data_IF_539237828969
#
_entry.id   IF_539237828969
#
_cell.length_a   1.000
_cell.length_b   1.000
_cell.length_c   1.000
_cell.angle_alpha   90.00
_cell.angle_beta   90.00
_cell.angle_gamma   90.00
#
_symmetry.space_group_name_H-M   'P 1'
#
loop_
_entity.id
_entity.type
_entity.pdbx_description
1 polymer ?
#
# COMPACT_ATOMS: atom_id res chain seq x y z
N UNK A 1 25.67 6.52 18.84
CA UNK A 1 26.02 7.48 19.46
C UNK A 1 25.61 8.61 18.39
N UNK A 2 24.22 9.87 18.85
CA UNK A 2 23.74 10.54 18.33
C UNK A 2 25.29 11.68 17.61
N UNK A 3 24.70 11.59 16.74
CA UNK A 3 25.84 12.64 15.73
C UNK A 3 24.88 14.26 16.05
N UNK A 4 25.50 15.53 16.31
CA UNK A 4 24.92 16.76 16.69
C UNK A 4 26.10 17.70 15.77
N UNK A 5 25.54 18.31 15.05
CA UNK A 5 26.10 19.05 13.78
C UNK A 5 25.89 20.51 14.54
N UNK A 6 27.71 21.07 14.03
CA UNK A 6 27.56 22.74 14.68
C UNK A 6 26.47 23.59 14.59
N UNK A 7 26.11 23.35 13.68
CA UNK A 7 24.40 24.39 13.22
C UNK A 7 23.91 24.02 14.22
N UNK A 8 23.26 22.95 14.46
CA UNK A 8 22.36 22.31 15.53
C UNK A 8 22.53 23.38 16.99
N UNK A 9 24.07 22.88 17.52
CA UNK A 9 24.71 23.19 19.12
C UNK A 9 24.39 24.73 18.70
N UNK A 10 24.35 25.47 17.41
CA UNK A 10 23.96 26.97 17.33
C UNK A 10 22.62 27.43 17.64
N UNK A 11 22.22 26.68 16.85
CA UNK A 11 20.32 26.99 17.37
C UNK A 11 19.96 26.58 18.62
N UNK A 12 20.52 25.52 19.27
CA UNK A 12 20.18 25.62 20.37
C UNK A 12 20.29 26.73 21.47
N UNK A 13 22.00 27.27 21.85
CA UNK A 13 22.29 27.88 22.07
C UNK A 13 21.70 29.60 21.91
N UNK A 14 21.04 29.62 20.99
CA UNK A 14 20.95 31.15 20.55
C UNK A 14 19.36 30.84 20.93
N UNK A 15 18.50 29.52 20.74
CA UNK A 15 16.41 29.83 20.91
C UNK A 15 16.71 29.23 22.21
N UNK A 16 17.38 28.24 22.87
CA UNK A 16 16.54 27.37 24.35
C UNK A 16 17.50 28.01 25.28
N UNK A 17 18.85 28.11 24.94
CA UNK A 17 19.70 29.66 26.12
C UNK A 17 19.55 30.47 26.07
N UNK A 18 18.98 31.32 24.99
CA UNK A 18 18.57 32.99 24.90
C UNK A 18 19.95 33.46 24.91
N UNK A 19 20.93 32.68 24.28
CA UNK A 19 22.07 33.84 23.15
C UNK A 19 21.92 34.11 22.06
N UNK A 20 21.10 35.16 22.01
CA UNK A 20 20.59 35.55 20.35
C UNK A 20 21.93 36.19 19.58
N UNK A 21 22.77 36.74 20.10
CA UNK A 21 24.00 36.88 19.18
C UNK A 21 24.83 35.93 18.72
N UNK A 22 24.61 35.21 17.40
CA UNK A 22 25.89 34.63 17.32
C UNK A 22 26.90 34.65 17.28
N UNK A 23 27.45 35.74 17.63
CA UNK A 23 29.18 35.76 18.51
C UNK A 23 29.55 35.10 19.41
N UNK A 24 28.02 35.80 20.42
CA UNK A 24 28.32 35.25 21.96
C UNK A 24 28.25 33.96 22.11
N UNK A 25 27.46 33.79 20.83
CA UNK A 25 26.77 31.77 20.88
C UNK A 25 27.42 31.10 20.07
N UNK A 26 28.58 31.09 19.78
CA UNK A 26 29.68 30.63 19.00
C UNK A 26 30.74 30.44 19.83
N UNK A 27 31.25 31.26 21.19
CA UNK A 27 31.82 32.19 22.21
C UNK A 27 31.36 31.10 23.16
N UNK A 28 30.29 30.90 23.51
CA UNK A 28 29.86 30.04 24.62
C UNK A 28 29.84 28.54 24.22
N UNK A 29 29.59 27.98 22.92
CA UNK A 29 29.76 26.87 22.50
C UNK A 29 30.95 26.28 22.68
N UNK A 30 32.31 26.99 22.33
CA UNK A 30 33.65 27.03 22.40
C UNK A 30 33.94 26.74 23.82
N UNK A 31 33.56 27.54 24.58
CA UNK A 31 33.92 27.65 26.51
C UNK A 31 33.01 26.72 27.33
N UNK A 32 31.78 25.98 26.63
CA UNK A 32 31.05 25.09 27.45
C UNK A 32 30.43 24.21 26.40
N UNK A 33 31.69 23.16 25.29
CA UNK A 33 30.94 22.43 24.09
C UNK A 33 30.40 21.50 25.00
N UNK A 34 31.11 20.94 26.09
CA UNK A 34 30.42 19.24 26.75
C UNK A 34 28.85 19.93 27.33
N UNK A 35 29.20 20.52 28.09
CA UNK A 35 27.34 21.33 28.93
C UNK A 35 26.55 21.58 27.57
N UNK A 36 26.96 22.11 26.99
CA UNK A 36 26.03 22.12 25.34
C UNK A 36 25.26 20.77 25.37
N UNK A 37 26.60 20.14 24.97
CA UNK A 37 25.79 18.74 24.31
C UNK A 37 25.19 18.16 25.15
N UNK A 38 25.47 18.16 26.21
CA UNK A 38 24.98 17.19 27.36
C UNK A 38 23.44 18.06 27.74
N UNK A 39 23.56 19.37 28.01
CA UNK A 39 21.59 19.77 28.07
C UNK A 39 20.69 19.74 26.86
N UNK A 40 21.23 19.54 25.34
CA UNK A 40 20.80 19.77 24.14
C UNK A 40 20.65 17.69 23.75
N UNK A 41 21.30 16.83 24.50
CA UNK A 41 20.67 15.80 24.59
C UNK A 41 19.53 15.44 25.89
N UNK A 42 19.37 16.17 26.95
CA UNK A 42 18.85 15.97 27.96
C UNK A 42 17.46 16.78 26.99
N UNK A 43 16.99 17.32 26.67
CA UNK A 43 16.81 18.64 25.89
C UNK A 43 16.09 17.24 25.12
N UNK A 44 16.45 16.53 24.13
CA UNK A 44 15.99 15.43 23.10
C UNK A 44 15.65 14.15 23.49
N UNK A 45 16.14 14.09 25.05
CA UNK A 45 15.46 13.04 25.65
C UNK A 45 13.84 13.99 26.44
N UNK A 46 13.64 14.61 26.66
CA UNK A 46 12.37 14.78 26.86
C UNK A 46 11.23 15.07 25.97
N UNK A 47 11.79 15.12 24.77
CA UNK A 47 11.11 15.84 23.36
C UNK A 47 9.69 14.44 23.20
N UNK A 48 8.54 14.80 22.60
CA UNK A 48 7.74 13.77 22.17
C UNK A 48 7.59 13.68 21.02
N UNK A 49 7.34 12.66 20.18
CA UNK A 49 7.49 12.02 18.70
C UNK A 49 6.03 12.82 18.25
N UNK A 50 5.90 13.94 17.55
CA UNK A 50 4.88 13.79 16.54
C UNK A 50 4.54 13.36 15.41
N UNK A 51 5.57 13.16 14.69
CA UNK A 51 5.20 13.02 13.08
C UNK A 51 6.96 11.74 12.75
N UNK A 52 6.38 11.34 11.76
CA UNK A 52 7.82 10.26 11.44
C UNK A 52 6.83 10.37 9.63
N UNK A 53 8.09 11.13 8.87
CA UNK A 53 7.90 10.82 7.30
C UNK A 53 9.11 11.08 6.56
N UNK A 54 8.55 10.93 5.00
CA UNK A 54 9.81 10.84 4.40
C UNK A 54 9.16 12.57 4.17
N UNK A 55 10.74 13.13 3.95
CA UNK A 55 10.89 14.70 3.54
C UNK A 55 11.01 14.54 1.70
N UNK A 56 10.68 14.63 0.55
CA UNK A 56 10.78 14.75 -0.43
C UNK A 56 12.07 15.59 -0.71
N UNK A 57 11.94 16.70 -0.36
CA UNK A 57 12.87 17.71 -0.82
C UNK A 57 14.05 16.83 0.26
N UNK A 58 14.62 16.20 1.03
CA UNK A 58 15.69 15.39 1.37
C UNK A 58 16.19 14.06 0.74
N UNK A 59 15.29 13.69 0.03
CA UNK A 59 14.90 12.52 -0.17
C UNK A 59 15.80 11.44 0.71
N UNK A 60 14.55 11.89 2.30
CA UNK A 60 15.30 10.85 3.89
C UNK A 60 14.03 10.81 4.23
N UNK A 61 14.09 9.67 5.50
CA UNK A 61 12.66 9.81 6.08
C UNK A 61 13.47 10.95 7.82
N UNK A 62 12.83 11.73 8.47
CA UNK A 62 12.78 12.63 9.22
C UNK A 62 11.80 11.91 10.51
N UNK A 63 12.52 12.06 11.45
CA UNK A 63 11.62 12.38 12.73
C UNK A 63 11.37 13.49 13.52
N UNK A 64 10.04 13.98 13.76
CA UNK A 64 9.60 15.16 14.11
C UNK A 64 8.93 15.32 15.18
N UNK A 65 10.06 15.76 16.51
CA UNK A 65 9.88 15.99 18.07
C UNK A 65 9.48 17.31 18.51
N UNK A 66 9.12 17.26 19.54
CA UNK A 66 8.41 18.79 20.25
C UNK A 66 9.19 18.44 21.27
N UNK A 67 9.51 19.65 21.47
CA UNK A 67 9.75 19.98 23.55
C UNK A 67 9.13 21.54 24.18
N UNK A 68 8.54 21.92 24.55
CA UNK A 68 7.71 23.15 24.69
C UNK A 68 7.51 23.47 23.54
N UNK A 69 8.04 24.71 23.14
CA UNK A 69 7.71 25.82 21.79
C UNK A 69 8.94 25.56 21.10
N UNK A 70 9.68 24.53 21.04
CA UNK A 70 10.51 24.37 19.77
C UNK A 70 10.27 22.76 19.01
N UNK A 71 10.40 22.96 17.58
CA UNK A 71 10.16 21.70 16.69
C UNK A 71 11.20 21.04 16.57
N UNK A 72 11.96 19.78 17.24
CA UNK A 72 13.33 19.09 16.64
C UNK A 72 12.78 18.14 15.81
N UNK A 73 14.08 18.51 14.55
CA UNK A 73 14.12 17.53 13.61
C UNK A 73 15.48 16.46 13.72
N UNK A 74 15.13 15.62 13.31
CA UNK A 74 15.97 14.45 13.70
C UNK A 74 16.20 12.99 12.70
N UNK A 75 17.08 12.54 12.09
CA UNK A 75 17.09 11.06 11.85
C UNK A 75 16.59 10.14 12.19
N UNK A 76 15.86 9.02 11.44
CA UNK A 76 14.89 7.98 12.12
C UNK A 76 15.88 7.29 13.40
N UNK A 77 14.84 7.40 14.72
CA UNK A 77 15.73 6.96 16.01
C UNK A 77 16.49 7.61 16.84
N UNK A 78 16.23 8.62 16.31
CA UNK A 78 17.61 9.70 17.23
C UNK A 78 18.51 9.74 16.71
N UNK A 79 19.00 9.05 15.53
CA UNK A 79 20.47 9.11 15.10
C UNK A 79 21.08 10.20 14.99
N UNK A 80 20.28 11.70 14.69
CA UNK A 80 21.45 12.60 14.24
C UNK A 80 20.32 13.33 14.45
N UNK A 81 20.97 14.74 15.01
CA UNK A 81 19.81 15.97 15.39
C UNK A 81 20.13 16.81 13.68
N UNK A 82 18.98 16.76 13.26
CA UNK A 82 19.32 17.61 12.23
C UNK A 82 18.92 19.01 11.58
N UNK A 83 18.12 19.96 12.75
CA UNK A 83 18.30 20.92 12.60
C UNK A 83 16.89 21.21 14.24
N UNK A 84 16.88 22.41 14.66
CA UNK A 84 15.87 22.96 15.84
C UNK A 84 15.16 23.80 15.06
N UNK A 85 13.58 24.26 15.77
CA UNK A 85 12.37 25.60 15.37
C UNK A 85 12.28 26.32 16.25
N UNK A 86 12.06 27.22 16.97
CA UNK A 86 11.03 27.71 17.47
C UNK A 86 9.74 27.89 16.70
N UNK A 87 9.10 27.25 17.70
CA UNK A 87 7.01 27.48 17.21
C UNK A 87 6.57 28.55 18.18
N UNK A 88 7.55 29.20 18.51
CA UNK A 88 7.12 30.65 19.17
C UNK A 88 6.08 31.56 18.23
N UNK A 89 4.42 31.15 17.91
CA UNK A 89 3.40 31.39 17.19
C UNK A 89 3.19 32.65 17.83
N UNK A 90 3.46 33.89 17.45
CA UNK A 90 3.19 34.87 18.00
C UNK A 90 1.55 35.95 17.74
N UNK A 91 0.93 35.33 18.31
CA UNK A 91 -0.30 35.45 18.03
C UNK A 91 -1.07 37.04 17.79
N UNK A 92 -0.08 37.58 18.16
CA UNK A 92 -0.39 38.90 18.03
C UNK A 92 0.81 39.56 16.50
N UNK A 93 1.11 38.79 15.84
CA UNK A 93 1.83 39.20 14.77
C UNK A 93 0.67 38.55 13.48
N UNK A 94 0.02 39.53 13.25
CA UNK A 94 -0.68 39.69 11.95
C UNK A 94 -0.23 38.70 10.70
N UNK A 95 1.23 38.80 10.74
CA UNK A 95 1.25 37.65 9.45
C UNK A 95 1.44 36.13 9.87
N UNK A 96 1.54 36.04 10.53
CA UNK A 96 1.71 34.71 11.71
C UNK A 96 0.23 34.58 11.33
N UNK A 97 -0.91 34.89 12.09
CA UNK A 97 -1.67 34.20 12.07
C UNK A 97 -2.33 34.26 10.80
N UNK A 98 -2.18 35.15 10.12
CA UNK A 98 -2.48 34.63 8.41
C UNK A 98 -2.17 33.20 7.83
N UNK A 99 -0.71 32.75 8.03
CA UNK A 99 0.29 31.82 7.85
C UNK A 99 -0.19 30.37 8.28
N UNK A 100 -0.90 30.91 9.89
CA UNK A 100 -1.44 29.85 10.84
C UNK A 100 -3.22 29.27 10.21
N UNK A 101 -3.67 30.58 9.80
CA UNK A 101 -5.08 30.47 9.14
C UNK A 101 -4.96 29.09 7.73
N UNK A 102 -3.79 29.63 7.37
CA UNK A 102 -3.41 29.08 6.03
C UNK A 102 -3.19 27.21 5.95
N UNK A 103 -2.36 27.38 7.01
CA UNK A 103 -2.14 26.14 7.14
C UNK A 103 -3.21 25.32 7.77
N UNK A 104 -3.67 25.45 8.94
CA UNK A 104 -5.14 24.92 9.55
C UNK A 104 -5.99 24.81 8.22
N UNK A 105 -6.27 25.63 7.43
CA UNK A 105 -6.76 25.41 6.08
C UNK A 105 -7.12 24.22 5.35
N UNK A 106 -5.06 24.51 5.22
CA UNK A 106 -4.73 23.11 4.38
C UNK A 106 -4.80 21.93 5.16
N UNK A 107 -4.41 21.33 6.37
CA UNK A 107 -4.85 20.67 7.49
C UNK A 107 -6.33 19.74 7.24
N UNK A 108 -7.61 20.59 7.60
CA UNK A 108 -8.36 20.60 7.78
C UNK A 108 -8.92 20.09 5.71
N UNK A 109 -8.40 20.88 4.85
CA UNK A 109 -8.69 20.25 3.87
C UNK A 109 -7.62 18.51 3.54
N UNK A 110 -6.61 18.50 4.14
CA UNK A 110 -5.69 16.68 3.87
C UNK A 110 -6.33 16.35 4.92
N UNK A 111 -6.94 16.20 5.89
CA UNK A 111 -8.09 15.19 6.78
C UNK A 111 -9.17 15.06 6.15
N UNK A 112 -9.81 15.76 5.54
CA UNK A 112 -11.40 15.52 4.83
C UNK A 112 -10.61 14.73 3.48
N UNK A 113 -9.40 14.84 2.52
CA UNK A 113 -9.30 13.77 1.65
C UNK A 113 -8.85 12.61 2.75
N UNK A 114 -8.31 12.46 3.31
CA UNK A 114 -8.07 11.24 3.81
C UNK A 114 -9.00 10.14 4.33
N UNK A 115 -10.36 11.02 5.06
CA UNK A 115 -11.00 10.62 5.54
C UNK A 115 -12.02 10.06 4.45
N UNK A 116 -12.17 10.75 3.25
CA UNK A 116 -12.58 9.82 2.09
C UNK A 116 -11.76 8.78 1.17
N UNK A 117 -10.61 8.91 1.58
CA UNK A 117 -9.58 8.11 1.31
C UNK A 117 -10.24 6.63 1.82
N UNK A 118 -10.31 6.74 3.29
CA UNK A 118 -10.40 5.86 4.39
C UNK A 118 -11.51 5.05 4.04
N UNK A 119 -12.69 5.67 3.48
CA UNK A 119 -13.82 5.47 3.33
C UNK A 119 -14.27 4.82 2.28
N UNK A 120 -13.38 4.92 1.03
CA UNK A 120 -13.06 4.67 0.27
C UNK A 120 -12.43 3.03 -0.04
N UNK A 121 -11.78 3.09 1.04
CA UNK A 121 -11.11 1.89 1.20
C UNK A 121 -11.53 1.14 2.10
N UNK A 122 -12.35 1.45 3.12
CA UNK A 122 -13.72 0.50 3.76
C UNK A 122 -14.49 -0.47 2.95
N UNK A 123 -14.69 0.50 1.87
CA UNK A 123 -15.60 -0.68 1.00
C UNK A 123 -14.85 -1.29 0.01
N UNK A 124 -13.75 -1.04 -0.39
CA UNK A 124 -12.67 -2.04 -0.67
C UNK A 124 -12.94 -3.34 0.02
N UNK A 125 -12.33 -2.83 1.10
CA UNK A 125 -12.04 -4.17 2.22
C UNK A 125 -13.37 -5.27 2.53
N UNK A 126 -14.34 -4.64 1.98
CA UNK A 126 -15.72 -5.46 2.53
C UNK A 126 -15.93 -6.32 1.00
N UNK A 127 -15.77 -5.26 -0.12
CA UNK A 127 -15.89 -6.44 -1.11
C UNK A 127 -14.79 -7.62 -1.69
N UNK A 128 -13.08 -6.87 -0.85
CA UNK A 128 -12.17 -7.98 -0.70
C UNK A 128 -12.84 -9.30 0.16
N UNK A 129 -13.42 -9.18 1.60
CA UNK A 129 -13.77 -10.17 2.47
C UNK A 129 -15.26 -10.65 1.58
N UNK A 130 -15.60 -10.30 0.83
CA UNK A 130 -17.09 -10.68 0.43
C UNK A 130 -16.09 -12.04 -1.20
N UNK A 131 -15.44 -11.13 -1.79
CA UNK A 131 -14.89 -12.14 -2.77
C UNK A 131 -13.60 -13.59 -1.96
N UNK A 132 -13.14 -12.77 -1.03
CA UNK A 132 -12.60 -14.12 -0.10
C UNK A 132 -13.38 -15.08 0.48
N UNK A 133 -14.44 -14.33 1.08
CA UNK A 133 -16.03 -15.93 1.57
C UNK A 133 -16.01 -16.23 0.33
N UNK A 134 -16.73 -15.94 -0.93
CA UNK A 134 -16.98 -16.18 -2.48
C UNK A 134 -15.86 -17.38 -2.56
N UNK A 135 -14.93 -17.25 -2.77
CA UNK A 135 -13.84 -18.43 -2.87
C UNK A 135 -13.47 -19.51 -1.73
N UNK A 136 -13.99 -19.11 -0.53
CA UNK A 136 -14.05 -20.25 0.24
C UNK A 136 -15.38 -20.98 0.21
N UNK A 137 -16.03 -20.50 -0.54
CA UNK A 137 -17.62 -21.10 -0.02
C UNK A 137 -17.22 -21.96 -1.96
N UNK A 138 -16.60 -21.47 -2.78
CA UNK A 138 -16.47 -22.49 -4.22
C UNK A 138 -15.57 -23.13 -3.86
N UNK A 139 -14.25 -22.81 -3.18
CA UNK A 139 -13.58 -23.95 -2.70
C UNK A 139 -13.95 -25.06 -1.98
N UNK A 140 -15.15 -24.77 -0.81
CA UNK A 140 -16.22 -25.32 -0.07
C UNK A 140 -16.93 -26.59 -0.29
N UNK A 141 -17.62 -25.98 -1.26
CA UNK A 141 -18.65 -26.57 -2.23
C UNK A 141 -18.27 -27.32 -3.62
N UNK A 142 -16.68 -27.41 -3.92
CA UNK A 142 -15.93 -28.02 -4.75
C UNK A 142 -15.25 -28.94 -3.90
N UNK A 143 -15.54 -29.98 -3.45
CA UNK A 143 -14.79 -30.85 -2.68
C UNK A 143 -14.66 -31.62 -3.79
N UNK A 144 -13.42 -32.34 -3.51
CA UNK A 144 -12.63 -33.38 -4.79
C UNK A 144 -13.47 -34.76 -4.78
N UNK A 145 -14.88 -34.78 -4.37
CA UNK A 145 -16.19 -35.79 -4.44
C UNK A 145 -16.96 -35.32 -5.53
N UNK A 146 -17.46 -33.88 -5.73
CA UNK A 146 -17.94 -33.48 -6.54
C UNK A 146 -17.34 -33.21 -7.98
N UNK A 147 -16.09 -33.41 -8.28
CA UNK A 147 -15.08 -32.90 -9.54
C UNK A 147 -15.18 -34.31 -9.44
N UNK A 148 -15.03 -35.48 -9.06
CA UNK A 148 -14.63 -36.50 -9.96
C UNK A 148 -16.15 -37.03 -10.21
N UNK A 149 -17.26 -37.11 -9.43
CA UNK A 149 -18.59 -37.39 -10.20
C UNK A 149 -18.91 -36.62 -11.75
N UNK A 150 -18.42 -34.91 -11.46
CA UNK A 150 -18.72 -34.48 -12.46
C UNK A 150 -17.32 -34.86 -13.66
N UNK A 151 -16.19 -35.43 -13.26
CA UNK A 151 -15.42 -36.47 -14.44
C UNK A 151 -16.24 -37.06 -15.07
N UNK A 152 -16.48 -38.19 -13.96
CA UNK A 152 -17.51 -39.43 -14.35
C UNK A 152 -18.67 -39.28 -15.67
N UNK A 153 -19.36 -38.26 -14.96
CA UNK A 153 -20.24 -38.21 -16.03
C UNK A 153 -20.08 -37.34 -17.10
N UNK A 154 -19.34 -37.03 -17.28
CA UNK A 154 -18.48 -36.09 -18.47
C UNK A 154 -18.10 -37.64 -19.15
N UNK A 155 -17.30 -38.43 -18.60
CA UNK A 155 -16.69 -39.39 -19.58
C UNK A 155 -17.49 -40.46 -19.90
N UNK A 156 -18.46 -40.47 -19.13
CA UNK A 156 -19.68 -41.44 -19.59
C UNK A 156 -20.63 -40.61 -20.51
N UNK A 157 -20.78 -39.26 -20.86
CA UNK A 157 -21.40 -38.55 -21.73
C UNK A 157 -20.54 -38.85 -23.11
N UNK A 158 -19.12 -38.81 -23.04
CA UNK A 158 -18.23 -38.91 -24.14
C UNK A 158 -18.34 -40.43 -24.79
N UNK A 159 -18.28 -41.19 -24.07
CA UNK A 159 -18.33 -42.83 -24.22
C UNK A 159 -20.01 -42.98 -24.87
N UNK A 160 -20.91 -42.41 -24.64
CA UNK A 160 -22.16 -42.55 -25.10
C UNK A 160 -22.35 -41.76 -26.79
N UNK A 161 -21.51 -40.72 -26.82
CA UNK A 161 -21.18 -40.27 -27.80
C UNK A 161 -20.38 -40.32 -29.27
N UNK A 162 -19.54 -41.56 -28.60
CA UNK A 162 -18.68 -42.42 -29.50
C UNK A 162 -19.19 -43.42 -29.66
N UNK A 163 -20.16 -44.19 -29.15
CA UNK A 163 -20.83 -45.47 -29.68
C UNK A 163 -21.97 -45.06 -30.54
N UNK A 164 -23.17 -43.59 -30.80
CA UNK A 164 -23.93 -43.29 -31.03
C UNK A 164 -22.88 -42.89 -32.35
N UNK A 165 -21.66 -42.57 -32.82
CA UNK A 165 -21.17 -42.02 -33.68
C UNK A 165 -20.47 -43.46 -34.59
N UNK A 166 -20.48 -44.77 -33.77
CA UNK A 166 -19.82 -45.63 -34.58
C UNK A 166 -21.16 -46.12 -35.11
N UNK A 167 -22.62 -46.51 -34.15
CA UNK A 167 -23.38 -47.23 -35.02
C UNK A 167 -24.31 -46.18 -35.78
N UNK A 168 -23.75 -45.11 -36.32
CA UNK A 168 -24.07 -44.28 -37.55
C UNK A 168 -23.27 -44.68 -38.30
N UNK A 169 -22.16 -44.87 -38.16
CA UNK A 169 -20.78 -45.45 -39.10
C UNK A 169 -21.86 -46.80 -39.98
N UNK A 170 -21.81 -47.62 -39.13
CA UNK A 170 -21.77 -48.89 -39.39
C UNK A 170 -23.46 -48.65 -39.94
N UNK A 171 -24.07 -48.21 -39.86
CA UNK A 171 -25.71 -47.90 -40.91
C UNK A 171 -25.43 -46.82 -41.99
N UNK A 172 -24.11 -46.09 -42.27
CA UNK A 172 -24.23 -45.96 -43.35
C UNK A 172 -23.36 -46.82 -44.46
N UNK A 173 -22.53 -47.79 -43.57
CA UNK A 173 -21.52 -48.95 -44.23
C UNK A 173 -23.13 -49.50 -44.84
N UNK A 174 -23.94 -50.39 -44.15
CA UNK A 174 -25.03 -51.30 -44.14
C UNK A 174 -25.88 -50.48 -45.56
N UNK A 175 -26.19 -49.34 -45.53
CA UNK A 175 -26.86 -48.42 -46.65
C UNK A 175 -26.08 -48.27 -47.88
N UNK A 176 -24.98 -48.47 -47.53
CA UNK A 176 -24.06 -48.40 -49.30
C UNK A 176 -23.83 -49.80 -49.28
N UNK A 177 -23.88 -50.81 -48.79
CA UNK A 177 -23.83 -52.00 -49.23
C UNK A 177 -25.14 -52.16 -50.06
N UNK A 178 -26.37 -52.21 -49.17
CA UNK A 178 -27.55 -52.22 -50.05
C UNK A 178 -27.96 -51.65 -50.74
N UNK A 179 -27.58 -50.08 -51.05
CA UNK A 179 -27.66 -50.10 -52.69
C UNK A 179 -26.65 -50.21 -53.32
N UNK A 180 -25.57 -50.60 -53.20
CA UNK A 180 -24.64 -51.50 -54.36
C UNK A 180 -25.69 -52.41 -54.72
N UNK A 181 -26.12 -53.20 -53.79
CA UNK A 181 -26.69 -54.75 -54.48
C UNK A 181 -28.11 -54.12 -55.13
N UNK A 182 -28.73 -53.66 -54.87
CA UNK A 182 -30.18 -52.66 -55.42
C UNK A 182 -29.49 -52.03 -57.10
N UNK A 183 -28.48 -51.75 -57.16
CA UNK A 183 -27.76 -51.47 -58.30
C UNK A 183 -27.40 -52.18 -58.80
N UNK A 184 -26.85 -53.08 -58.31
CA UNK A 184 -26.79 -54.63 -59.44
C UNK A 184 -27.54 -55.20 -59.92
N UNK A 185 -28.77 -55.34 -58.76
CA UNK A 185 -30.29 -56.15 -59.56
C UNK A 185 -30.82 -55.36 -60.82
N UNK A 186 -30.46 -54.22 -60.57
CA UNK A 186 -31.34 -53.59 -61.80
C UNK A 186 -30.47 -53.69 -62.89
N UNK A 187 -28.81 -53.52 -62.75
CA UNK A 187 -27.99 -53.88 -64.26
C UNK A 187 -28.36 -55.40 -64.49
N UNK A 188 -28.91 -55.96 -63.88
CA UNK A 188 -29.24 -57.57 -64.26
C UNK A 188 -30.30 -57.19 -65.08
N UNK A 189 -31.99 -56.63 -64.80
CA UNK A 189 -33.02 -56.81 -65.18
C UNK A 189 -32.77 -55.87 -66.41
N UNK A 190 -31.47 -55.23 -66.68
CA UNK A 190 -31.66 -54.03 -67.74
C UNK A 190 -30.80 -55.00 -68.90
N UNK A 191 -30.20 -56.37 -68.66
CA UNK A 191 -29.75 -57.09 -69.73
C UNK A 191 -30.74 -58.20 -70.03
N UNK A 192 -32.06 -57.90 -70.34
CA UNK A 192 -32.90 -58.83 -70.87
C UNK A 192 -33.94 -57.97 -71.79
#
# INVERSE_FOLDING_TARGET
>A
MLEIRDHAKLRFVQRVMGKVNVQEAKTYIRKNEFEVVYKLLEFISQSELLFKGYAPARRDTLDYYVNNETLIIMKPNKKELVTLFDITLDSEDRQNSEKIKQYVKKIKKNNYQVQIINGKQAKQDQITHHLEYMINYLDGDIDNSKMESIREDRQRSIDICKDLAAQAKTLRMENRELMSEMFKKIDKDSVK
#
